data_IF_615689674746
#
_entry.id   IF_615689674746
#
_cell.length_a   1.000
_cell.length_b   1.000
_cell.length_c   1.000
_cell.angle_alpha   90.00
_cell.angle_beta   90.00
_cell.angle_gamma   90.00
#
_symmetry.space_group_name_H-M   'P 1'
#
loop_
_entity.id
_entity.type
_entity.pdbx_description
1 polymer ?
#
# COMPACT_ATOMS: atom_id res chain seq x y z
N UNK A 1 -18.91 -53.77 -16.50
CA UNK A 1 -18.41 -54.08 -14.52
C UNK A 1 -17.38 -52.91 -14.48
N UNK A 2 -16.09 -53.24 -15.24
CA UNK A 2 -15.09 -52.55 -14.61
C UNK A 2 -14.77 -50.76 -14.25
N UNK A 3 -15.80 -49.99 -15.10
CA UNK A 3 -16.23 -48.73 -14.95
C UNK A 3 -16.72 -48.51 -13.92
N UNK A 4 -17.65 -49.28 -13.17
CA UNK A 4 -18.39 -49.17 -11.76
C UNK A 4 -17.63 -49.39 -11.31
N UNK A 5 -16.71 -50.41 -10.98
CA UNK A 5 -15.47 -50.28 -9.79
C UNK A 5 -14.44 -49.35 -9.87
N UNK A 6 -14.35 -48.22 -10.94
CA UNK A 6 -13.44 -47.51 -11.11
C UNK A 6 -14.31 -46.29 -10.24
N UNK A 7 -15.72 -46.49 -10.20
CA UNK A 7 -16.45 -45.25 -10.05
C UNK A 7 -16.54 -45.36 -8.38
N UNK A 8 -16.79 -46.53 -7.96
CA UNK A 8 -16.81 -46.90 -6.47
C UNK A 8 -15.66 -46.43 -5.92
N UNK A 9 -14.54 -46.97 -6.34
CA UNK A 9 -13.02 -46.94 -6.02
C UNK A 9 -12.61 -45.07 -5.88
N UNK A 10 -13.03 -44.20 -6.64
CA UNK A 10 -13.16 -42.65 -6.77
C UNK A 10 -13.93 -42.18 -5.62
N UNK A 11 -15.47 -42.76 -5.06
CA UNK A 11 -15.82 -42.49 -4.48
C UNK A 11 -15.45 -42.53 -3.09
N UNK A 12 -14.50 -43.68 -2.89
CA UNK A 12 -13.84 -43.61 -1.71
C UNK A 12 -13.02 -43.39 -1.31
N UNK A 13 -11.89 -42.63 -2.54
CA UNK A 13 -10.74 -41.96 -2.05
C UNK A 13 -11.34 -40.03 -1.73
N UNK A 14 -12.70 -39.88 -2.27
CA UNK A 14 -13.47 -38.47 -2.47
C UNK A 14 -13.83 -38.27 -0.58
N UNK A 15 -14.19 -39.66 -0.19
CA UNK A 15 -14.83 -39.48 1.38
C UNK A 15 -13.57 -40.03 2.33
N UNK A 16 -12.54 -40.03 2.05
CA UNK A 16 -11.25 -40.28 2.73
C UNK A 16 -10.62 -38.53 2.97
N UNK A 17 -10.83 -38.22 1.86
CA UNK A 17 -10.22 -36.48 1.86
C UNK A 17 -10.61 -35.46 3.45
N UNK A 18 -11.04 -35.74 4.25
CA UNK A 18 -11.46 -34.85 5.24
C UNK A 18 -10.38 -34.17 5.90
N UNK A 19 -8.71 -34.63 5.68
CA UNK A 19 -7.81 -33.89 6.81
C UNK A 19 -7.31 -32.77 6.22
N UNK A 20 -7.58 -32.79 4.85
CA UNK A 20 -7.48 -31.29 3.57
C UNK A 20 -8.34 -30.14 4.29
N UNK A 21 -9.59 -30.72 4.89
CA UNK A 21 -10.42 -29.41 5.33
C UNK A 21 -9.44 -28.88 6.69
N UNK A 22 -8.63 -28.89 7.01
CA UNK A 22 -7.92 -28.96 8.44
C UNK A 22 -6.65 -28.08 7.44
N UNK A 23 -6.30 -28.21 6.67
CA UNK A 23 -5.27 -27.80 6.02
C UNK A 23 -5.29 -26.25 5.25
N UNK A 24 -6.77 -26.52 4.45
CA UNK A 24 -7.04 -25.26 4.04
C UNK A 24 -8.01 -24.18 4.90
N UNK A 25 -9.02 -24.57 6.01
CA UNK A 25 -9.37 -23.66 7.08
C UNK A 25 -7.87 -23.63 8.03
N UNK A 26 -7.62 -22.21 8.00
CA UNK A 26 -6.83 -21.90 8.93
C UNK A 26 -7.12 -22.21 10.06
N UNK A 27 -6.95 -22.90 10.80
CA UNK A 27 -7.55 -23.00 12.06
C UNK A 27 -6.02 -22.82 12.52
N UNK A 28 -6.41 -21.50 13.64
CA UNK A 28 -5.91 -21.61 14.85
C UNK A 28 -5.44 -21.98 15.82
N UNK A 29 -4.40 -23.01 16.03
CA UNK A 29 -4.52 -23.66 17.05
C UNK A 29 -4.28 -23.04 18.46
N UNK A 30 -5.57 -23.46 19.50
CA UNK A 30 -5.69 -22.70 20.20
C UNK A 30 -4.65 -22.71 21.70
N UNK A 31 -3.54 -23.58 21.52
CA UNK A 31 -2.60 -23.84 22.59
C UNK A 31 -1.18 -23.53 21.89
N UNK A 32 -0.76 -22.14 21.63
CA UNK A 32 0.33 -21.89 21.17
C UNK A 32 0.93 -20.99 22.12
N UNK A 33 1.67 -20.76 22.91
CA UNK A 33 2.26 -19.48 23.95
C UNK A 33 2.43 -18.63 22.41
N UNK A 34 1.42 -17.78 22.19
CA UNK A 34 2.09 -16.39 21.44
C UNK A 34 1.85 -15.44 22.68
N UNK A 35 2.95 -14.85 22.78
CA UNK A 35 2.74 -13.49 23.42
C UNK A 35 2.19 -12.24 22.18
N UNK A 36 1.45 -11.56 22.80
CA UNK A 36 0.58 -10.77 21.99
C UNK A 36 1.65 -9.47 22.99
N UNK A 37 2.65 -8.92 21.76
CA UNK A 37 2.99 -7.83 22.46
C UNK A 37 2.27 -6.39 21.99
N UNK A 38 2.02 -5.63 23.21
CA UNK A 38 1.81 -4.30 22.73
C UNK A 38 2.07 -3.29 23.06
N UNK A 39 2.51 -2.50 22.38
CA UNK A 39 3.32 -0.80 22.20
C UNK A 39 2.48 -0.54 23.32
N UNK A 40 3.36 -0.27 24.70
CA UNK A 40 2.83 0.60 25.51
C UNK A 40 3.59 2.63 25.28
N UNK A 41 3.11 3.09 25.60
CA UNK A 41 3.04 4.50 25.83
C UNK A 41 4.03 4.88 26.12
N UNK A 42 5.52 5.70 26.24
CA UNK A 42 6.65 5.71 27.03
C UNK A 42 5.82 6.90 27.93
N UNK A 43 6.77 6.00 29.45
CA UNK A 43 5.81 6.72 30.63
C UNK A 43 6.48 8.20 30.94
N UNK A 44 7.45 8.97 30.16
CA UNK A 44 7.63 9.85 29.66
C UNK A 44 8.05 10.68 27.88
N UNK A 45 7.77 11.55 27.84
CA UNK A 45 7.97 12.15 26.23
C UNK A 45 9.28 13.15 26.71
N UNK A 46 9.99 12.90 25.27
CA UNK A 46 11.48 14.06 25.18
C UNK A 46 10.85 15.20 25.32
N UNK A 47 11.41 16.18 25.70
CA UNK A 47 11.09 17.87 25.63
C UNK A 47 11.39 18.03 23.66
N UNK A 48 9.93 18.48 23.83
CA UNK A 48 10.35 18.25 21.94
C UNK A 48 9.19 17.37 21.44
N UNK A 49 8.27 16.54 22.09
CA UNK A 49 8.27 15.38 21.27
C UNK A 49 6.83 16.71 20.50
N UNK A 50 6.68 15.85 19.22
CA UNK A 50 5.87 16.61 18.36
C UNK A 50 6.29 18.03 17.75
N UNK A 51 7.29 18.41 17.98
CA UNK A 51 7.79 19.94 17.47
C UNK A 51 8.64 19.12 16.12
N UNK A 52 8.20 19.75 15.31
CA UNK A 52 8.86 19.34 13.67
C UNK A 52 9.88 21.03 13.58
N UNK A 53 11.01 20.65 12.70
CA UNK A 53 11.76 21.83 12.53
C UNK A 53 11.11 22.45 11.85
N UNK A 54 10.65 24.03 11.77
CA UNK A 54 10.49 24.72 10.81
C UNK A 54 11.02 24.77 9.63
N UNK A 55 9.75 24.62 8.29
CA UNK A 55 10.01 24.68 7.18
C UNK A 55 11.49 25.92 6.84
N UNK A 56 12.88 25.47 6.04
CA UNK A 56 13.56 26.29 5.64
C UNK A 56 12.97 26.90 4.41
N UNK A 57 12.14 27.65 4.22
CA UNK A 57 11.75 28.58 3.10
C UNK A 57 10.69 29.61 3.51
N UNK A 58 10.79 31.29 3.57
CA UNK A 58 9.64 31.68 3.90
C UNK A 58 9.84 32.66 5.06
N UNK A 59 10.51 33.65 4.96
CA UNK A 59 10.63 34.90 5.99
C UNK A 59 8.76 35.08 6.49
N UNK A 60 8.26 35.15 7.61
CA UNK A 60 6.69 35.79 7.47
C UNK A 60 7.37 36.96 7.92
N UNK A 61 7.17 37.64 6.27
CA UNK A 61 6.91 39.82 6.70
C UNK A 61 5.88 39.93 7.23
N UNK A 62 5.35 40.43 8.28
CA UNK A 62 3.99 41.13 8.21
C UNK A 62 4.03 41.84 7.43
N UNK A 63 3.57 41.90 6.53
CA UNK A 63 3.05 42.79 5.54
C UNK A 63 1.96 43.16 5.67
N UNK A 64 1.67 44.56 6.04
CA UNK A 64 -0.06 44.96 5.98
C UNK A 64 -0.74 45.04 4.72
N UNK A 65 -1.16 44.62 4.01
CA UNK A 65 -1.60 44.59 3.22
C UNK A 65 -2.78 46.28 2.63
N UNK A 66 -1.66 47.04 1.71
CA UNK A 66 -2.24 48.05 1.16
C UNK A 66 -2.95 47.29 -0.57
N UNK A 67 -4.20 47.85 -0.15
CA UNK A 67 -5.65 47.32 -1.74
C UNK A 67 -4.82 48.33 -2.54
N UNK A 68 -4.35 47.55 -3.45
CA UNK A 68 -3.37 48.66 -5.01
C UNK A 68 -3.54 47.58 -6.25
N UNK A 69 -3.24 46.54 -6.06
CA UNK A 69 -2.80 45.87 -7.38
C UNK A 69 -2.77 44.48 -7.97
N UNK A 70 -3.80 44.01 -7.33
CA UNK A 70 -4.84 42.61 -7.64
C UNK A 70 -5.04 42.39 -9.30
N UNK A 71 -5.35 43.32 -9.63
CA UNK A 71 -6.48 43.37 -11.16
C UNK A 71 -5.47 43.35 -12.33
N UNK A 72 -4.06 42.97 -12.23
CA UNK A 72 -3.11 43.14 -13.20
C UNK A 72 -2.80 41.12 -13.18
N UNK A 73 -2.92 40.74 -12.23
CA UNK A 73 -2.65 39.19 -12.41
C UNK A 73 -4.21 38.36 -13.17
N UNK A 74 -4.96 38.39 -13.31
CA UNK A 74 -6.31 37.45 -13.36
C UNK A 74 -6.73 37.78 -15.13
N UNK A 75 -6.16 38.36 -15.99
CA UNK A 75 -6.23 38.53 -17.69
C UNK A 75 -4.90 38.04 -18.54
N UNK A 76 -4.32 37.16 -17.56
CA UNK A 76 -3.46 36.21 -18.54
C UNK A 76 -3.17 34.78 -18.01
N UNK A 77 -4.48 34.23 -18.82
CA UNK A 77 -4.04 32.63 -19.25
C UNK A 77 -5.53 31.78 -19.31
N UNK A 78 -6.04 32.12 -20.11
CA UNK A 78 -6.89 31.49 -21.03
C UNK A 78 -5.84 31.23 -22.15
N UNK A 79 -5.43 30.13 -22.04
CA UNK A 79 -4.34 28.97 -23.17
C UNK A 79 -4.02 27.53 -22.87
N UNK A 80 -5.13 26.81 -23.20
CA UNK A 80 -4.89 25.96 -23.35
C UNK A 80 -3.99 25.11 -24.29
N UNK A 81 -3.22 23.76 -23.13
CA UNK A 81 -3.03 22.58 -24.40
C UNK A 81 -2.85 21.51 -23.45
N UNK A 82 -3.64 20.39 -23.49
CA UNK A 82 -3.73 19.29 -23.07
C UNK A 82 -2.32 18.73 -23.67
N UNK A 83 -1.43 18.19 -22.72
CA UNK A 83 -0.38 17.19 -23.65
C UNK A 83 0.05 15.78 -23.35
N UNK A 84 -0.78 14.50 -24.15
CA UNK A 84 -1.11 12.88 -23.89
C UNK A 84 0.93 12.54 -23.77
N UNK A 85 0.90 11.57 -22.51
CA UNK A 85 2.05 10.99 -22.11
C UNK A 85 2.51 10.35 -22.96
N UNK A 86 3.48 10.71 -23.59
CA UNK A 86 4.19 9.67 -24.62
C UNK A 86 5.11 8.79 -23.80
N UNK A 87 4.72 7.15 -23.74
CA UNK A 87 5.58 5.99 -23.48
C UNK A 87 6.69 6.04 -24.29
N UNK A 88 7.83 6.75 -24.41
CA UNK A 88 8.66 6.30 -25.46
C UNK A 88 10.58 6.26 -24.70
N UNK A 89 10.25 5.55 -23.18
CA UNK A 89 11.41 5.67 -22.79
C UNK A 89 11.83 3.49 -22.82
N UNK A 90 13.32 3.24 -22.84
CA UNK A 90 13.49 1.88 -22.49
C UNK A 90 13.34 2.00 -20.64
N UNK A 91 13.01 1.08 -20.18
CA UNK A 91 12.44 0.23 -18.72
C UNK A 91 14.18 0.86 -18.29
N UNK A 92 13.59 1.55 -17.31
CA UNK A 92 15.44 1.33 -16.16
C UNK A 92 15.44 0.04 -15.94
N UNK A 93 16.44 0.14 -14.97
CA UNK A 93 17.51 -0.91 -14.87
C UNK A 93 16.59 -1.86 -13.14
N UNK A 94 15.79 -0.84 -12.80
CA UNK A 94 15.06 -1.19 -11.51
C UNK A 94 14.07 -1.58 -12.14
N UNK A 95 13.09 -1.21 -13.01
CA UNK A 95 11.94 -1.90 -13.69
C UNK A 95 12.36 -3.66 -14.49
N UNK A 96 13.24 -3.22 -15.19
CA UNK A 96 14.08 -4.59 -15.71
C UNK A 96 13.83 -5.65 -14.36
N UNK A 97 14.21 -4.87 -13.19
CA UNK A 97 15.03 -6.53 -12.05
C UNK A 97 13.34 -6.54 -11.36
N UNK A 98 12.71 -5.31 -11.00
CA UNK A 98 11.13 -5.55 -10.64
C UNK A 98 10.32 -6.79 -11.68
N UNK A 99 10.39 -6.53 -13.19
CA UNK A 99 9.79 -7.72 -14.02
C UNK A 99 10.27 -9.16 -13.96
N UNK A 100 11.49 -9.43 -14.00
CA UNK A 100 12.43 -10.13 -14.12
C UNK A 100 11.99 -11.33 -12.39
N UNK A 101 12.05 -10.46 -11.63
CA UNK A 101 10.94 -11.27 -10.49
C UNK A 101 9.78 -11.08 -9.69
N UNK A 102 9.19 -11.03 -11.29
CA UNK A 102 7.91 -11.77 -11.29
C UNK A 102 7.12 -12.65 -12.14
N UNK A 103 8.29 -12.80 -13.13
CA UNK A 103 8.36 -13.78 -13.95
C UNK A 103 8.78 -15.17 -12.97
#
# INVERSE_FOLDING_TARGET
MKKIIVIFITLFFLAACQSTKDAFTLKKKSSTDEFLVEKKNPLVLPPGYGKLPMPQDGQIIDDEVEDGDLNVFVNNEENNSSSTFEKNSKPSSIEESILQKIE
#
